data_IF_747069139075
#
_entry.id   IF_747069139075
#
_cell.length_a   1.000
_cell.length_b   1.000
_cell.length_c   1.000
_cell.angle_alpha   90.00
_cell.angle_beta   90.00
_cell.angle_gamma   90.00
#
_symmetry.space_group_name_H-M   'P 1'
#
loop_
_entity.id
_entity.type
_entity.pdbx_description
1 polymer ?
#
# COMPACT_ATOMS: atom_id res chain seq x y z
N UNK A 1 1.39 -8.93 4.35
CA UNK A 1 0.66 -8.74 5.41
C UNK A 1 -0.86 -7.94 5.26
N UNK A 2 -1.54 -7.17 5.90
CA UNK A 2 -2.13 -5.79 5.55
C UNK A 2 -1.12 -4.49 5.61
N UNK A 3 -1.41 -3.77 5.03
CA UNK A 3 -0.02 -2.54 4.77
C UNK A 3 -0.70 -1.05 5.26
N UNK A 4 -0.02 0.05 5.43
CA UNK A 4 -0.26 1.16 5.31
C UNK A 4 0.42 1.96 4.56
N UNK A 5 0.03 2.91 3.47
CA UNK A 5 0.68 4.13 2.24
C UNK A 5 0.65 5.00 2.55
N UNK A 6 1.29 5.38 2.06
CA UNK A 6 1.95 7.39 2.47
C UNK A 6 1.50 7.68 1.00
N UNK A 7 0.94 9.01 0.99
CA UNK A 7 0.82 9.17 -0.33
C UNK A 7 0.96 10.99 -0.56
N UNK A 8 1.54 11.66 -1.67
CA UNK A 8 1.90 13.14 -1.28
C UNK A 8 0.77 13.48 -2.49
N UNK A 9 0.62 14.66 -2.16
CA UNK A 9 -0.08 15.92 -2.88
C UNK A 9 0.89 16.66 -3.68
N UNK A 10 0.78 16.10 -4.90
CA UNK A 10 1.64 16.93 -5.71
C UNK A 10 1.42 18.63 -6.08
N UNK A 11 -0.15 18.78 -5.97
CA UNK A 11 -0.69 20.33 -6.44
C UNK A 11 -1.62 19.66 -7.02
N UNK A 12 -2.89 21.04 -6.98
CA UNK A 12 -3.79 20.85 -7.82
C UNK A 12 -3.67 21.28 -9.28
N UNK A 13 -2.59 21.38 -9.92
CA UNK A 13 -2.13 21.87 -11.24
C UNK A 13 -1.70 20.41 -12.29
N UNK A 14 -1.38 19.10 -11.10
CA UNK A 14 -1.48 18.04 -11.40
C UNK A 14 -2.95 17.24 -11.61
N UNK A 15 -2.82 16.51 -12.70
CA UNK A 15 -4.21 15.26 -12.55
C UNK A 15 -4.51 14.35 -11.77
N UNK A 16 -5.34 13.94 -11.33
CA UNK A 16 -5.61 13.21 -10.14
C UNK A 16 -6.57 13.09 -9.36
N UNK A 17 -6.89 12.42 -9.07
CA UNK A 17 -7.86 11.86 -8.01
C UNK A 17 -7.09 11.26 -6.62
N UNK A 18 -7.67 11.78 -4.93
CA UNK A 18 -7.14 11.08 -4.10
C UNK A 18 -7.28 9.11 -4.12
N UNK A 19 -6.20 8.63 -3.29
CA UNK A 19 -6.82 6.81 -3.63
C UNK A 19 -7.79 6.90 -3.13
N UNK A 20 -8.84 5.47 -3.95
CA UNK A 20 -10.08 5.02 -3.65
C UNK A 20 -10.95 5.76 -4.38
N UNK A 21 -10.22 6.48 -5.22
CA UNK A 21 -11.17 7.41 -6.37
C UNK A 21 -11.23 7.26 -7.40
N UNK A 22 -12.14 7.21 -8.36
CA UNK A 22 -12.09 7.02 -9.84
C UNK A 22 -10.94 7.78 -10.59
N UNK A 23 -10.48 8.49 -10.39
CA UNK A 23 -8.88 9.34 -10.80
C UNK A 23 -7.90 8.97 -9.93
N UNK A 24 -8.01 7.86 -9.28
CA UNK A 24 -6.61 7.27 -8.52
C UNK A 24 -4.75 7.04 -9.68
N UNK A 25 -5.75 6.62 -10.14
CA UNK A 25 -4.22 6.21 -11.16
C UNK A 25 -3.86 7.59 -11.96
N UNK A 26 -3.51 8.76 -11.49
CA UNK A 26 -3.27 9.64 -11.71
C UNK A 26 -2.44 10.67 -11.10
N UNK A 27 -1.13 11.07 -11.71
CA UNK A 27 0.10 11.73 -10.73
C UNK A 27 0.05 12.71 -9.64
N UNK A 28 -0.92 13.04 -9.69
CA UNK A 28 -1.76 13.68 -8.01
C UNK A 28 -1.21 13.53 -6.92
N UNK A 29 -1.87 12.57 -6.76
CA UNK A 29 -1.75 11.46 -5.44
C UNK A 29 -0.73 10.38 -5.38
N UNK A 30 0.63 10.61 -5.60
CA UNK A 30 1.89 9.52 -5.94
C UNK A 30 2.04 8.73 -4.32
N UNK A 31 2.04 7.33 -4.42
CA UNK A 31 2.15 6.44 -3.11
C UNK A 31 4.03 6.77 -2.74
N UNK A 32 4.38 7.03 -2.06
CA UNK A 32 5.59 7.81 -1.73
C UNK A 32 6.49 6.68 -1.05
N UNK A 33 5.39 6.00 -0.17
CA UNK A 33 5.55 4.55 0.79
C UNK A 33 5.02 3.69 1.52
N UNK A 34 5.55 2.71 1.22
CA UNK A 34 4.68 1.51 1.89
C UNK A 34 4.83 1.04 3.29
N UNK A 35 3.81 1.18 4.53
CA UNK A 35 4.62 0.62 5.54
C UNK A 35 3.75 -1.27 5.88
N UNK A 36 4.70 -2.55 5.11
CA UNK A 36 4.02 -3.23 5.55
C UNK A 36 4.28 -3.84 6.50
N UNK A 37 2.80 -4.14 7.17
CA UNK A 37 3.28 -5.07 8.60
C UNK A 37 2.82 -6.48 8.13
N UNK A 38 4.08 -7.14 8.38
CA UNK A 38 4.00 -8.62 7.63
C UNK A 38 3.33 -9.24 8.96
N UNK A 39 2.47 -10.42 8.57
CA UNK A 39 1.60 -11.10 9.45
C UNK A 39 1.83 -12.65 8.78
N UNK A 40 2.14 -13.22 7.27
CA UNK A 40 2.03 -14.53 6.95
C UNK A 40 2.66 -14.81 5.62
N UNK A 41 3.32 -16.33 6.10
CA UNK A 41 3.51 -16.34 4.20
C UNK A 41 2.74 -16.86 3.88
N UNK A 42 2.54 -16.36 2.53
CA UNK A 42 1.77 -17.18 1.49
C UNK A 42 2.52 -18.51 0.61
N UNK A 43 1.72 -19.76 0.81
CA UNK A 43 1.57 -20.26 0.29
C UNK A 43 1.20 -20.97 -0.98
N UNK A 44 1.97 -21.97 -1.85
CA UNK A 44 1.73 -22.17 -3.19
C UNK A 44 0.33 -22.51 -3.26
N UNK A 45 -0.34 -23.43 -2.48
CA UNK A 45 -1.48 -23.82 -2.71
C UNK A 45 -2.62 -22.14 -2.40
N UNK A 46 -2.42 -21.18 -2.06
CA UNK A 46 -2.95 -20.19 -1.72
C UNK A 46 -3.37 -19.89 -0.17
N UNK A 47 -2.86 -20.81 0.62
CA UNK A 47 -2.93 -20.15 2.30
C UNK A 47 -2.23 -20.02 2.80
N UNK A 48 -2.24 -19.07 3.91
CA UNK A 48 -1.51 -18.39 4.59
C UNK A 48 -1.44 -18.50 6.21
N UNK A 49 -0.02 -18.50 6.52
CA UNK A 49 0.55 -19.21 7.55
C UNK A 49 1.02 -18.27 8.39
N UNK A 50 0.19 -17.88 10.07
CA UNK A 50 0.77 -16.76 10.49
C UNK A 50 2.62 -16.61 10.58
N UNK A 51 3.18 -15.75 10.48
CA UNK A 51 4.61 -15.63 10.76
C UNK A 51 4.65 -15.22 12.49
N UNK A 52 6.31 -16.70 12.64
CA UNK A 52 6.21 -16.17 14.27
C UNK A 52 6.41 -15.09 15.24
N UNK A 53 6.95 -14.12 14.67
CA UNK A 53 6.32 -12.70 15.04
C UNK A 53 5.69 -11.62 13.87
N UNK A 54 5.32 -11.18 14.43
CA UNK A 54 5.51 -10.21 13.84
C UNK A 54 5.71 -9.06 13.55
N UNK A 55 6.55 -8.58 12.32
CA UNK A 55 7.51 -7.51 11.82
C UNK A 55 7.20 -6.61 10.72
N UNK A 56 7.62 -5.75 10.87
CA UNK A 56 7.07 -4.26 9.74
C UNK A 56 8.35 -4.63 8.78
N UNK A 57 8.03 -4.15 7.49
CA UNK A 57 8.46 -3.70 5.96
C UNK A 57 8.22 -2.65 5.47
N UNK A 58 9.32 -1.80 4.88
CA UNK A 58 8.73 -0.56 4.62
C UNK A 58 10.04 0.28 3.59
#
# INVERSE_FOLDING_TARGET
GPCSEIFFDHGEDVAGGPPGSPDEDGDRFIEIWNLVFMQFEQQADGTRIDLPKPSIDT
#
